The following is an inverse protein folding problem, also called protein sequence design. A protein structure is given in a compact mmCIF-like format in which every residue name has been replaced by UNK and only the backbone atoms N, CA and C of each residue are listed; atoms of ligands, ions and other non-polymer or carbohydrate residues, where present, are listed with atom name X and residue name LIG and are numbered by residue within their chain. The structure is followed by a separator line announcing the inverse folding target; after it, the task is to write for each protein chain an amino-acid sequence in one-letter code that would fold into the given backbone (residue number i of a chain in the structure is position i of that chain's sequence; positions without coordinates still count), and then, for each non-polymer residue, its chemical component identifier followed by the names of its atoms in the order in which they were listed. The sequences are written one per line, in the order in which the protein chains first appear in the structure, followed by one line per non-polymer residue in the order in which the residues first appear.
data_IF_212414903363
#
_entry.id   IF_212414903363
#
_cell.length_a   1.000
_cell.length_b   1.000
_cell.length_c   1.000
_cell.angle_alpha   90.00
_cell.angle_beta   90.00
_cell.angle_gamma   90.00
#
_symmetry.space_group_name_H-M   'P 1'
#
loop_
_entity.id
_entity.type
_entity.pdbx_description
1 polymer ?
#
# COMPACT_ATOMS: atom_id res chain seq x y z
N UNK A 1 46.67 -31.10 42.59
CA UNK A 1 45.81 -31.38 41.02
C UNK A 1 44.48 -30.95 41.03
N UNK A 2 44.13 -29.55 41.86
CA UNK A 2 42.81 -28.41 41.94
C UNK A 2 43.10 -27.19 41.10
N UNK A 3 44.26 -27.05 40.82
CA UNK A 3 44.63 -25.50 40.65
C UNK A 3 44.51 -25.14 38.77
N UNK A 4 44.43 -26.39 38.10
CA UNK A 4 44.82 -26.58 37.03
C UNK A 4 43.28 -26.35 36.02
N UNK A 5 42.26 -27.01 36.76
CA UNK A 5 40.93 -26.71 36.14
C UNK A 5 40.12 -25.37 36.23
N UNK A 6 40.71 -24.27 36.90
CA UNK A 6 40.36 -23.08 37.00
C UNK A 6 40.42 -22.37 35.95
N UNK A 7 41.80 -21.99 35.27
CA UNK A 7 42.07 -21.29 34.34
C UNK A 7 42.13 -21.41 32.73
N UNK A 8 41.17 -22.50 32.83
CA UNK A 8 40.55 -23.01 31.51
C UNK A 8 39.45 -22.19 31.43
N UNK A 9 38.57 -22.23 32.16
CA UNK A 9 37.18 -21.81 32.17
C UNK A 9 37.02 -20.17 32.02
N UNK A 10 38.10 -19.41 32.61
CA UNK A 10 37.76 -18.37 32.74
C UNK A 10 38.66 -17.43 31.06
N UNK A 11 39.37 -17.86 30.60
CA UNK A 11 39.79 -17.87 29.42
C UNK A 11 38.57 -17.90 28.17
N UNK A 12 37.91 -18.71 28.22
CA UNK A 12 36.77 -19.50 27.33
C UNK A 12 35.57 -18.39 28.19
N UNK A 13 35.59 -18.04 29.41
CA UNK A 13 34.35 -17.31 29.34
C UNK A 13 35.18 -15.57 28.50
N UNK A 14 35.89 -15.01 28.61
CA UNK A 14 36.10 -13.69 28.19
C UNK A 14 35.98 -13.84 26.97
N UNK A 15 36.91 -14.95 25.54
CA UNK A 15 36.78 -14.89 24.11
C UNK A 15 35.12 -15.33 23.82
N UNK A 16 34.18 -15.52 24.56
CA UNK A 16 33.12 -15.22 24.16
C UNK A 16 32.20 -14.25 24.35
N UNK A 17 32.89 -13.68 25.60
CA UNK A 17 32.30 -12.11 25.44
C UNK A 17 32.51 -11.43 24.82
N UNK A 18 33.99 -11.36 24.25
CA UNK A 18 35.03 -10.28 23.37
C UNK A 18 33.94 -10.86 21.96
N UNK A 19 33.83 -11.68 21.71
CA UNK A 19 32.73 -12.29 20.33
C UNK A 19 31.72 -11.53 20.18
N UNK A 20 31.06 -11.49 21.46
CA UNK A 20 29.87 -11.23 22.03
C UNK A 20 29.06 -9.51 21.38
N UNK A 21 30.53 -9.19 22.01
CA UNK A 21 30.68 -7.43 22.06
C UNK A 21 31.06 -7.08 20.72
N UNK A 22 32.36 -8.17 20.03
CA UNK A 22 32.26 -7.59 18.49
C UNK A 22 31.23 -7.50 17.35
N UNK A 23 30.46 -8.37 17.47
CA UNK A 23 29.06 -9.37 17.14
C UNK A 23 28.08 -8.04 17.33
N UNK A 24 27.61 -7.99 18.10
CA UNK A 24 27.29 -6.57 18.93
C UNK A 24 27.07 -5.45 18.20
N UNK A 25 28.74 -4.74 18.69
CA UNK A 25 28.95 -3.48 17.87
C UNK A 25 29.29 -3.58 16.27
N UNK A 26 28.91 -4.55 15.86
CA UNK A 26 28.74 -4.99 14.11
C UNK A 26 27.11 -4.69 13.77
N UNK A 27 26.11 -5.00 14.45
CA UNK A 27 24.81 -4.94 14.21
C UNK A 27 24.89 -3.85 14.39
N UNK A 28 24.99 -2.74 15.31
CA UNK A 28 25.33 -1.54 15.52
C UNK A 28 25.55 -0.88 14.70
N UNK A 29 26.42 -1.03 13.79
CA UNK A 29 26.97 -0.16 12.89
C UNK A 29 26.42 -0.05 11.22
N UNK A 30 25.63 -0.99 11.20
CA UNK A 30 25.02 -1.58 9.73
C UNK A 30 23.26 -0.48 9.75
N UNK A 31 23.08 0.21 10.37
CA UNK A 31 21.95 1.18 10.26
C UNK A 31 22.71 2.07 9.21
N UNK A 32 22.58 1.33 7.91
CA UNK A 32 22.72 2.44 6.52
C UNK A 32 22.00 3.21 6.74
N UNK A 33 22.47 5.17 7.23
CA UNK A 33 21.47 6.03 6.69
C UNK A 33 21.34 5.72 5.44
N UNK A 34 19.81 5.43 5.20
CA UNK A 34 19.82 6.23 3.65
C UNK A 34 20.36 7.49 3.09
N UNK A 35 20.96 7.41 1.73
CA UNK A 35 21.88 7.99 1.58
C UNK A 35 21.00 9.64 1.14
N UNK A 36 21.32 10.59 2.30
CA UNK A 36 20.71 12.06 2.33
C UNK A 36 20.49 12.25 1.24
N UNK A 37 19.23 12.19 0.47
CA UNK A 37 19.45 12.40 -1.21
C UNK A 37 19.16 14.11 -1.47
N UNK A 38 20.64 14.60 -1.72
CA UNK A 38 20.73 15.85 -1.79
C UNK A 38 20.10 16.32 -3.27
N UNK A 39 19.19 17.39 -3.43
CA UNK A 39 18.47 17.56 -4.77
C UNK A 39 19.72 18.46 -5.05
N UNK A 40 19.62 17.94 -6.73
CA UNK A 40 20.26 18.59 -7.85
C UNK A 40 20.22 20.13 -7.70
N UNK A 41 20.92 21.28 -8.26
CA UNK A 41 21.24 22.78 -8.31
C UNK A 41 19.69 22.37 -9.27
N UNK A 42 19.52 22.35 -10.25
CA UNK A 42 18.33 22.18 -11.27
C UNK A 42 16.94 22.46 -10.20
N UNK A 43 16.81 21.07 -9.69
CA UNK A 43 15.58 21.14 -8.31
C UNK A 43 15.88 21.94 -7.62
N UNK A 44 16.81 22.25 -7.01
CA UNK A 44 16.78 23.58 -5.78
C UNK A 44 16.63 25.21 -6.68
N UNK A 45 16.47 25.42 -7.70
CA UNK A 45 16.19 26.28 -8.89
C UNK A 45 14.89 26.51 -8.72
N UNK A 46 14.14 25.08 -9.41
CA UNK A 46 12.57 25.45 -9.31
C UNK A 46 11.86 25.62 -7.65
N UNK A 47 12.50 24.88 -7.11
CA UNK A 47 12.36 24.69 -5.70
C UNK A 47 11.86 26.21 -4.76
N UNK A 48 12.86 27.09 -5.23
CA UNK A 48 13.45 28.58 -4.57
C UNK A 48 12.15 28.82 -5.34
N UNK A 49 10.73 28.93 -5.98
CA UNK A 49 9.57 29.42 -6.04
C UNK A 49 8.89 28.44 -5.70
N UNK A 50 8.67 26.95 -6.09
CA UNK A 50 7.47 26.16 -6.20
C UNK A 50 7.76 25.85 -4.82
N UNK A 51 9.00 25.82 -3.98
CA UNK A 51 8.53 25.00 -2.99
C UNK A 51 7.96 26.16 -1.42
N UNK A 52 7.39 27.01 -2.03
CA UNK A 52 7.30 28.49 -1.16
C UNK A 52 6.28 28.39 -1.51
N UNK A 53 5.26 29.42 -0.15
CA UNK A 53 3.57 29.99 -0.65
C UNK A 53 4.16 31.24 -0.81
N UNK A 54 4.86 31.47 -0.72
CA UNK A 54 5.90 33.01 -1.30
C UNK A 54 7.05 33.33 -2.17
N UNK A 55 7.34 33.56 -2.90
CA UNK A 55 9.01 34.01 -3.24
C UNK A 55 9.09 35.33 -4.09
N UNK A 56 10.45 35.64 -4.08
CA UNK A 56 10.73 37.09 -4.77
C UNK A 56 11.01 36.96 -6.01
N UNK A 57 10.37 37.90 -6.65
CA UNK A 57 10.82 38.15 -8.31
C UNK A 57 11.36 39.28 -8.47
N UNK A 58 12.52 39.47 -9.22
CA UNK A 58 12.84 40.77 -9.89
C UNK A 58 12.96 41.21 -10.99
N UNK A 59 12.01 42.28 -10.84
CA UNK A 59 12.06 42.68 -12.60
C UNK A 59 13.20 43.22 -13.12
N UNK A 60 13.19 42.63 -14.33
CA UNK A 60 14.41 42.35 -15.16
C UNK A 60 14.71 44.20 -15.44
N UNK A 61 13.78 44.52 -15.76
CA UNK A 61 13.62 46.16 -16.09
C UNK A 61 14.11 46.98 -15.43
N UNK A 62 13.60 47.07 -14.37
CA UNK A 62 13.38 47.87 -12.68
C UNK A 62 14.48 47.71 -12.24
N UNK A 63 14.83 46.86 -12.26
CA UNK A 63 15.60 45.64 -10.71
C UNK A 63 14.64 45.37 -9.92
N UNK A 64 13.62 46.18 -9.72
CA UNK A 64 12.37 46.24 -8.73
C UNK A 64 12.35 45.27 -7.79
N UNK A 65 11.89 44.45 -6.83
CA UNK A 65 12.08 43.51 -5.96
C UNK A 65 10.36 43.19 -5.57
N UNK A 66 9.74 42.27 -5.96
CA UNK A 66 7.90 41.90 -5.64
C UNK A 66 8.28 40.74 -5.36
N UNK A 67 7.14 40.53 -4.23
CA UNK A 67 7.08 39.51 -3.49
C UNK A 67 5.57 38.75 -3.67
N UNK A 68 5.45 37.73 -4.45
CA UNK A 68 4.27 37.06 -5.15
C UNK A 68 4.00 35.80 -3.72
N UNK A 69 2.66 35.96 -4.21
CA UNK A 69 2.58 34.27 -3.65
C UNK A 69 1.99 33.22 -5.00
N UNK A 70 2.83 31.89 -4.18
CA UNK A 70 2.31 31.30 -5.66
C UNK A 70 1.24 30.09 -5.59
N UNK A 71 0.82 29.93 -6.54
CA UNK A 71 -0.56 29.12 -6.67
C UNK A 71 -0.25 27.77 -5.82
N UNK A 72 -1.59 27.58 -5.20
CA UNK A 72 -1.81 26.60 -4.00
C UNK A 72 -1.35 24.84 -4.94
N UNK A 73 -2.07 24.95 -6.22
CA UNK A 73 -1.63 23.53 -7.29
C UNK A 73 -0.03 23.62 -7.76
N UNK A 74 0.54 24.65 -7.89
CA UNK A 74 2.08 24.98 -8.59
C UNK A 74 3.08 24.87 -6.60
N UNK A 75 2.10 24.76 -6.09
CA UNK A 75 3.25 24.88 -4.75
C UNK A 75 3.52 22.80 -4.52
N UNK A 76 4.89 22.87 -4.09
CA UNK A 76 5.29 21.59 -3.73
C UNK A 76 5.56 21.76 -2.44
N UNK A 77 5.45 20.42 -1.52
CA UNK A 77 5.70 19.91 -0.79
C UNK A 77 7.05 19.16 -0.44
N UNK A 78 8.25 20.23 -0.43
CA UNK A 78 9.09 19.29 -0.77
C UNK A 78 10.07 18.24 0.16
N UNK A 79 9.51 18.19 1.30
CA UNK A 79 9.83 16.71 2.11
C UNK A 79 9.00 15.72 1.57
N UNK A 80 7.88 16.01 1.38
CA UNK A 80 6.74 15.05 0.55
C UNK A 80 7.28 14.22 -0.97
N UNK A 81 8.09 15.69 -1.79
CA UNK A 81 9.05 15.10 -2.75
C UNK A 81 10.28 14.77 -2.42
N UNK A 82 11.04 14.83 -1.95
CA UNK A 82 12.36 14.04 -1.39
C UNK A 82 11.81 12.30 -1.13
N UNK A 83 11.05 12.61 -0.36
CA UNK A 83 10.54 10.86 0.22
C UNK A 83 9.44 10.26 -0.69
N UNK A 84 9.45 10.94 -1.92
CA UNK A 84 8.67 10.70 -2.85
C UNK A 84 9.23 9.49 -3.71
N UNK A 85 8.22 8.41 -4.76
CA UNK A 85 9.09 7.54 -5.61
C UNK A 85 10.14 7.93 -6.34
N UNK A 86 9.49 9.04 -7.08
CA UNK A 86 10.27 10.26 -8.18
C UNK A 86 11.15 11.03 -7.60
N UNK A 87 11.13 11.26 -6.39
CA UNK A 87 12.14 12.47 -5.68
C UNK A 87 13.54 12.64 -5.86
N UNK A 88 13.83 11.58 -6.81
CA UNK A 88 15.43 11.64 -6.81
C UNK A 88 15.40 12.26 -8.55
N UNK A 89 14.47 12.40 -9.47
CA UNK A 89 14.51 12.87 -10.66
C UNK A 89 14.42 14.52 -10.84
N UNK A 90 14.86 14.83 -11.37
CA UNK A 90 14.87 16.40 -11.96
C UNK A 90 13.41 16.74 -12.61
N UNK A 91 13.32 17.98 -12.04
CA UNK A 91 12.02 18.85 -12.51
C UNK A 91 11.72 18.83 -14.32
N UNK A 92 13.09 18.89 -15.13
CA UNK A 92 12.80 18.90 -16.37
C UNK A 92 12.69 17.29 -17.03
N UNK A 93 13.34 16.14 -16.03
CA UNK A 93 12.69 15.08 -16.58
C UNK A 93 11.05 14.56 -16.88
N UNK A 94 10.29 15.44 -16.28
CA UNK A 94 9.17 15.40 -16.48
C UNK A 94 8.31 16.69 -17.17
N UNK A 95 8.80 17.54 -17.01
CA UNK A 95 8.51 18.97 -17.62
C UNK A 95 9.25 19.43 -18.58
N UNK A 96 8.43 20.14 -19.57
CA UNK A 96 9.43 20.42 -20.22
C UNK A 96 10.75 21.79 -19.96
N UNK A 97 11.71 21.61 -21.05
CA UNK A 97 12.95 22.20 -20.19
C UNK A 97 12.59 23.94 -20.71
N UNK A 98 11.31 24.37 -21.52
CA UNK A 98 10.47 25.51 -21.23
C UNK A 98 10.39 26.22 -19.88
N UNK A 99 10.21 25.36 -19.03
CA UNK A 99 9.96 25.90 -17.62
C UNK A 99 11.28 26.30 -16.83
N UNK A 100 12.16 26.48 -17.47
CA UNK A 100 13.90 27.16 -16.87
C UNK A 100 13.43 28.42 -17.12
N UNK A 101 12.65 29.17 -18.41
CA UNK A 101 13.07 30.17 -18.22
C UNK A 101 11.80 30.99 -17.42
N UNK A 102 12.31 31.85 -16.51
CA UNK A 102 10.73 32.84 -15.78
C UNK A 102 10.53 34.07 -16.32
N UNK A 103 9.50 34.64 -16.36
CA UNK A 103 8.32 33.56 -16.84
C UNK A 103 8.24 33.20 -17.42
N UNK A 104 7.83 31.93 -17.16
CA UNK A 104 7.17 30.71 -17.91
C UNK A 104 6.54 31.11 -19.01
N UNK A 105 6.77 30.43 -20.25
CA UNK A 105 5.87 30.75 -21.51
C UNK A 105 4.46 30.13 -21.74
N UNK A 106 3.51 30.89 -22.16
CA UNK A 106 2.04 30.18 -21.87
C UNK A 106 2.25 28.82 -22.68
N UNK A 107 2.81 28.52 -23.95
CA UNK A 107 2.45 27.06 -24.90
C UNK A 107 3.41 26.17 -23.69
N UNK A 108 4.42 26.50 -22.58
CA UNK A 108 5.13 25.19 -21.84
C UNK A 108 3.62 24.73 -21.05
N UNK A 109 2.62 25.37 -20.94
CA UNK A 109 1.21 25.06 -19.68
C UNK A 109 0.46 24.54 -20.54
N UNK A 110 0.53 24.03 -22.00
CA UNK A 110 -0.15 23.51 -22.81
C UNK A 110 0.15 22.27 -23.02
N UNK A 111 1.40 21.76 -23.32
CA UNK A 111 1.67 20.63 -23.00
C UNK A 111 1.48 19.46 -22.14
N UNK A 112 1.09 18.61 -22.64
CA UNK A 112 0.57 16.80 -22.03
C UNK A 112 2.05 16.36 -21.51
N UNK A 113 0.85 16.21 -20.05
CA UNK A 113 2.14 15.56 -19.29
C UNK A 113 2.36 13.80 -19.44
N UNK A 114 3.04 13.38 -19.01
CA UNK A 114 3.80 12.17 -19.19
C UNK A 114 3.00 11.73 -18.73
N UNK A 115 2.25 10.01 -18.92
CA UNK A 115 1.68 9.10 -18.27
C UNK A 115 3.58 7.88 -17.99
N UNK A 116 2.24 6.91 -17.11
CA UNK A 116 2.87 6.23 -16.45
C UNK A 116 3.76 5.17 -17.80
N UNK A 117 3.10 4.84 -18.74
CA UNK A 117 3.79 4.43 -19.57
C UNK A 117 5.01 5.05 -20.32
N UNK A 118 5.00 5.83 -20.56
CA UNK A 118 6.15 7.08 -21.08
C UNK A 118 7.43 6.66 -20.90
N UNK A 119 7.48 6.35 -19.66
CA UNK A 119 8.71 5.94 -18.87
C UNK A 119 8.66 4.30 -18.45
N UNK A 120 7.33 4.08 -18.28
CA UNK A 120 7.99 2.14 -17.28
C UNK A 120 7.02 0.92 -18.17
N UNK A 121 6.47 1.55 -19.85
CA UNK A 121 6.50 0.52 -21.06
C UNK A 121 7.19 0.07 -21.24
N UNK A 122 6.90 -1.17 -21.67
CA UNK A 122 8.37 -1.89 -22.54
C UNK A 122 9.17 -2.02 -21.72
N UNK A 123 9.76 -1.73 -20.49
CA UNK A 123 10.68 -2.06 -19.38
C UNK A 123 10.49 -3.27 -18.13
N UNK A 124 11.11 -4.68 -18.80
CA UNK A 124 11.17 -5.71 -17.93
C UNK A 124 11.24 -5.50 -16.18
N UNK A 125 11.97 -4.54 -16.20
CA UNK A 125 12.50 -3.89 -14.41
C UNK A 125 11.13 -3.64 -13.88
N UNK A 126 10.28 -2.96 -14.70
CA UNK A 126 8.87 -2.76 -14.09
C UNK A 126 7.76 -3.30 -14.46
N UNK A 127 7.95 -4.71 -14.88
CA UNK A 127 6.78 -5.80 -15.71
C UNK A 127 6.11 -6.22 -14.12
N UNK A 128 6.82 -6.32 -12.97
CA UNK A 128 6.07 -6.45 -12.06
C UNK A 128 4.66 -5.66 -11.52
N UNK A 129 4.63 -4.89 -11.76
CA UNK A 129 3.63 -3.52 -11.57
C UNK A 129 2.47 -3.70 -12.37
N UNK A 130 3.25 -4.17 -13.85
CA UNK A 130 1.55 -4.49 -14.40
C UNK A 130 1.06 -2.98 -15.23
N UNK A 131 1.49 -1.98 -15.36
CA UNK A 131 1.17 -0.78 -16.13
C UNK A 131 0.48 -1.04 -16.52
N UNK A 132 0.36 -1.76 -17.89
CA UNK A 132 -0.23 -2.13 -19.79
C UNK A 132 -1.62 -2.62 -18.93
N UNK A 133 -1.99 -3.32 -18.24
CA UNK A 133 -2.97 -3.66 -17.18
C UNK A 133 -3.90 -2.94 -16.72
N UNK A 134 -2.58 -1.85 -15.93
CA UNK A 134 -3.32 -1.09 -15.31
C UNK A 134 -3.79 0.03 -16.22
N UNK A 135 -3.13 0.92 -17.59
CA UNK A 135 -3.83 1.32 -17.95
C UNK A 135 -5.20 0.64 -19.11
N UNK A 136 -5.16 -0.50 -19.29
CA UNK A 136 -6.12 -1.07 -20.19
C UNK A 136 -7.32 -1.22 -19.45
N UNK A 137 -7.68 -1.59 -17.66
CA UNK A 137 -8.62 -0.82 -16.83
C UNK A 137 -8.68 0.71 -16.99
N UNK A 138 -7.93 1.82 -16.41
CA UNK A 138 -8.29 3.06 -16.55
C UNK A 138 -8.98 3.46 -17.87
N UNK A 139 -8.55 3.11 -18.72
CA UNK A 139 -9.05 3.46 -19.86
C UNK A 139 -10.95 2.57 -20.22
N UNK A 140 -11.07 1.57 -18.93
CA UNK A 140 -12.91 1.41 -19.18
C UNK A 140 -13.09 2.37 -18.06
N UNK A 141 -12.74 2.66 -17.55
CA UNK A 141 -12.96 3.44 -15.93
C UNK A 141 -13.94 4.70 -16.60
N UNK A 142 -15.10 4.36 -15.55
CA UNK A 142 -16.12 5.70 -15.85
C UNK A 142 -15.96 7.23 -15.86
N UNK A 143 -14.30 7.30 -15.22
CA UNK A 143 -13.53 8.51 -15.33
C UNK A 143 -12.91 9.20 -16.89
N UNK A 144 -12.98 7.79 -17.26
CA UNK A 144 -12.31 7.91 -19.00
C UNK A 144 -13.18 8.32 -20.27
N UNK A 145 -14.41 7.28 -19.79
CA UNK A 145 -15.36 6.71 -20.39
C UNK A 145 -16.52 8.10 -20.74
N UNK A 146 -16.65 8.70 -19.82
CA UNK A 146 -17.73 10.01 -19.59
C UNK A 146 -16.89 11.28 -20.46
N UNK A 147 -17.78 11.56 -21.64
CA UNK A 147 -17.32 12.74 -22.25
C UNK A 147 -16.88 13.60 -21.57
N UNK A 148 -17.55 14.24 -20.59
CA UNK A 148 -16.71 15.77 -19.82
C UNK A 148 -15.72 15.53 -19.12
N UNK A 149 -15.47 14.51 -19.12
CA UNK A 149 -14.14 14.08 -18.13
C UNK A 149 -12.63 14.44 -18.61
N UNK A 150 -11.82 15.01 -17.96
CA UNK A 150 -10.23 15.00 -18.13
C UNK A 150 -9.39 14.51 -17.31
N UNK A 151 -9.98 13.29 -16.43
CA UNK A 151 -9.72 13.05 -15.45
C UNK A 151 -8.24 11.71 -16.13
N UNK A 152 -7.18 12.35 -15.67
CA UNK A 152 -5.98 11.27 -15.92
C UNK A 152 -5.33 10.17 -14.80
N UNK A 153 -4.48 9.95 -14.64
CA UNK A 153 -3.14 9.29 -13.88
C UNK A 153 -3.04 9.88 -12.73
N UNK A 154 -2.29 11.43 -12.85
CA UNK A 154 -2.31 13.10 -12.43
C UNK A 154 -3.69 12.86 -11.51
N UNK A 155 -4.57 13.12 -11.74
CA UNK A 155 -5.72 13.22 -11.11
C UNK A 155 -5.67 12.77 -9.71
N UNK A 156 -5.70 11.01 -9.84
CA UNK A 156 -5.80 10.35 -8.64
C UNK A 156 -4.34 10.24 -7.52
N UNK A 157 -2.90 10.27 -8.56
CA UNK A 157 -1.51 10.40 -7.88
C UNK A 157 -0.81 11.27 -8.74
N UNK A 158 -0.67 12.15 -6.75
CA UNK A 158 0.12 13.21 -7.19
C UNK A 158 1.98 12.54 -7.14
N UNK A 159 2.22 13.21 -8.30
CA UNK A 159 3.45 12.50 -9.10
C UNK A 159 4.48 13.37 -7.83
N UNK A 160 4.66 14.23 -7.36
CA UNK A 160 5.71 14.95 -6.26
C UNK A 160 5.34 14.62 -5.25
N UNK A 161 4.06 13.65 -4.43
CA UNK A 161 4.34 13.17 -3.05
C UNK A 161 3.85 11.42 -3.27
N UNK A 162 4.02 10.92 -4.68
CA UNK A 162 3.63 9.47 -4.44
C UNK A 162 4.57 8.49 -4.22
N UNK A 163 3.77 7.61 -3.33
CA UNK A 163 5.26 6.67 -2.82
C UNK A 163 3.96 5.21 -2.88
N UNK A 164 4.99 4.09 -2.82
CA UNK A 164 4.18 2.73 -3.04
C UNK A 164 3.80 2.66 -1.42
N UNK A 165 2.45 2.35 -1.48
CA UNK A 165 1.61 1.98 -0.28
C UNK A 165 2.17 0.32 0.56
N UNK A 166 3.21 -0.14 -0.62
CA UNK A 166 2.96 -1.45 0.24
C UNK A 166 4.77 -1.38 0.79
N UNK A 167 4.94 -0.04 0.82
CA UNK A 167 6.56 -0.32 1.46
C UNK A 167 6.48 0.92 3.12
N UNK A 168 5.26 1.46 3.23
CA UNK A 168 4.85 2.37 4.14
C UNK A 168 4.51 0.78 5.51
N UNK A 169 4.65 1.65 6.80
CA UNK A 169 4.38 0.41 7.39
C UNK A 169 2.95 0.62 8.00
N UNK A 170 2.24 -0.18 8.60
CA UNK A 170 0.95 -1.08 8.18
C UNK A 170 0.10 -0.50 9.30
N UNK A 171 -0.35 0.59 9.14
CA UNK A 171 -1.71 1.34 9.38
C UNK A 171 -2.59 1.28 8.59
N UNK A 172 -3.83 0.13 8.57
CA UNK A 172 -4.28 0.14 7.79
C UNK A 172 -5.53 1.21 7.81
N UNK A 173 -5.83 1.31 8.93
CA UNK A 173 -7.07 2.99 8.72
C UNK A 173 -6.34 3.75 8.27
N UNK A 174 -5.20 4.17 8.65
CA UNK A 174 -4.38 5.15 7.55
C UNK A 174 -3.94 5.39 6.03
N UNK A 175 -4.15 3.98 6.00
CA UNK A 175 -4.32 3.78 4.49
C UNK A 175 -5.74 3.60 3.97
N UNK A 176 -6.46 3.62 4.87
CA UNK A 176 -7.69 3.35 4.06
C UNK A 176 -8.29 5.03 3.56
N UNK A 177 -7.60 5.72 4.87
CA UNK A 177 -8.22 7.66 5.12
C UNK A 177 -7.75 7.41 3.72
N UNK A 178 -6.11 7.68 3.70
CA UNK A 178 -5.32 8.42 2.41
C UNK A 178 -6.08 7.84 1.41
N UNK A 179 -6.31 6.21 1.03
CA UNK A 179 -7.10 5.91 -0.04
C UNK A 179 -8.47 6.69 -0.39
N UNK A 180 -9.20 6.85 0.30
CA UNK A 180 -10.36 8.06 0.41
C UNK A 180 -10.42 9.35 0.40
N UNK A 181 -9.35 10.16 0.41
CA UNK A 181 -9.09 11.26 0.65
C UNK A 181 -9.19 11.62 -0.87
N UNK A 182 -8.41 10.93 -1.72
CA UNK A 182 -8.30 10.48 -2.71
C UNK A 182 -9.91 11.25 -4.20
N UNK A 183 -10.55 10.03 -3.54
CA UNK A 183 -11.88 10.38 -4.28
C UNK A 183 -12.42 11.89 -3.81
N UNK A 184 -12.42 11.52 -2.27
CA UNK A 184 -12.89 13.18 -1.67
C UNK A 184 -12.30 14.31 -1.93
N UNK A 185 -10.87 14.52 -2.84
CA UNK A 185 -10.58 15.38 -3.45
C UNK A 185 -11.58 16.17 -4.26
N UNK A 186 -12.22 15.27 -5.09
CA UNK A 186 -12.96 15.77 -6.24
C UNK A 186 -14.70 15.55 -5.61
N UNK A 187 -14.86 14.31 -4.71
CA UNK A 187 -16.30 13.88 -4.84
C UNK A 187 -16.90 14.39 -3.70
N UNK A 188 -15.91 14.91 -2.42
CA UNK A 188 -16.51 15.95 -1.42
C UNK A 188 -17.30 16.93 -1.91
N UNK A 189 -18.01 17.31 -0.76
CA UNK A 189 -19.18 18.11 -0.68
C UNK A 189 -18.85 19.64 -1.39
N UNK A 190 -17.82 19.76 -0.89
CA UNK A 190 -17.43 21.18 -1.40
C UNK A 190 -16.47 21.55 -2.62
N UNK A 191 -15.64 20.02 -3.13
CA UNK A 191 -15.09 20.39 -3.86
C UNK A 191 -16.30 19.96 -5.31
N UNK A 192 -16.97 18.31 -4.97
CA UNK A 192 -17.75 18.73 -6.25
C UNK A 192 -18.62 19.69 -6.67
N UNK A 193 -19.16 20.30 -5.79
CA UNK A 193 -19.53 21.69 -6.37
C UNK A 193 -19.10 22.56 -7.52
N UNK A 194 -17.91 22.97 -6.64
CA UNK A 194 -16.83 23.62 -7.59
C UNK A 194 -16.31 23.67 -8.56
N UNK A 195 -15.91 21.90 -8.45
CA UNK A 195 -15.09 21.65 -9.94
C UNK A 195 -15.96 21.05 -10.62
N UNK A 196 -16.93 20.53 -10.56
CA UNK A 196 -17.99 20.01 -11.57
C UNK A 196 -19.04 20.68 -12.29
N UNK A 197 -19.21 21.82 -11.29
CA UNK A 197 -20.38 22.78 -11.57
C UNK A 197 -22.08 21.63 -11.52
N UNK A 198 -21.80 20.53 -11.00
CA UNK A 198 -23.50 20.34 -10.09
C UNK A 198 -23.85 20.39 -9.33
N UNK A 199 -25.07 20.22 -8.75
CA UNK A 199 -25.21 19.89 -7.72
C UNK A 199 -24.62 18.61 -6.67
N UNK A 200 -23.65 18.62 -5.63
CA UNK A 200 -22.94 17.83 -5.15
C UNK A 200 -23.65 16.97 -4.56
N UNK A 201 -24.03 15.36 -5.12
CA UNK A 201 -25.03 14.70 -3.99
C UNK A 201 -24.43 14.65 -2.82
N UNK A 202 -25.27 14.82 -1.89
CA UNK A 202 -24.31 14.41 -0.07
C UNK A 202 -24.18 12.90 -0.03
N UNK A 203 -22.72 13.01 0.17
CA UNK A 203 -22.15 11.25 0.28
C UNK A 203 -22.90 10.63 1.20
N UNK A 204 -23.66 11.40 2.32
CA UNK A 204 -24.57 10.21 3.03
C UNK A 204 -25.65 10.37 2.68
N UNK A 205 -26.33 11.05 2.07
CA UNK A 205 -27.55 10.82 1.46
C UNK A 205 -27.27 9.72 0.14
N UNK A 206 -26.53 9.77 -0.94
CA UNK A 206 -26.19 8.73 -1.51
C UNK A 206 -25.89 7.47 -1.32
N UNK A 207 -25.82 7.02 0.00
CA UNK A 207 -25.63 6.09 0.63
C UNK A 207 -26.23 5.68 1.59
N UNK A 208 -27.57 5.86 1.72
CA UNK A 208 -28.65 5.78 2.69
C UNK A 208 -28.97 4.42 2.71
N UNK A 209 -28.82 3.50 1.29
CA UNK A 209 -28.70 2.30 1.99
C UNK A 209 -27.56 1.59 2.47
N UNK A 210 -26.91 2.16 2.74
CA UNK A 210 -25.57 1.59 3.56
C UNK A 210 -25.58 1.47 5.12
N UNK A 211 -26.05 0.76 6.08
CA UNK A 211 -25.95 0.71 7.66
C UNK A 211 -24.61 0.94 7.82
N UNK A 212 -24.60 1.57 8.76
CA UNK A 212 -23.32 2.43 9.64
C UNK A 212 -22.24 2.50 8.92
N UNK A 213 -22.41 3.61 7.91
CA UNK A 213 -22.00 4.67 7.04
C UNK A 213 -20.70 4.91 7.80
N UNK A 214 -20.77 5.71 8.61
CA UNK A 214 -19.38 6.10 9.52
C UNK A 214 -18.30 4.91 9.84
N UNK A 215 -18.79 3.63 9.90
CA UNK A 215 -17.77 2.48 9.82
C UNK A 215 -17.03 2.13 8.67
N UNK A 216 -18.26 2.24 7.55
CA UNK A 216 -17.74 1.81 6.67
C UNK A 216 -16.91 2.87 5.99
N UNK A 217 -16.85 3.77 5.77
CA UNK A 217 -16.54 5.48 5.28
C UNK A 217 -14.91 4.93 5.97
N UNK A 218 -14.58 4.71 7.02
CA UNK A 218 -13.61 4.52 8.34
C UNK A 218 -12.83 3.25 8.18
N UNK A 219 -13.36 2.45 7.77
CA UNK A 219 -13.10 0.93 7.43
C UNK A 219 -12.81 0.55 5.93
N UNK A 220 -13.40 0.49 5.09
CA UNK A 220 -13.77 0.28 3.61
C UNK A 220 -13.28 1.60 2.43
N UNK A 221 -12.34 1.30 1.65
CA UNK A 221 -12.02 2.30 0.69
C UNK A 221 -13.37 2.66 -0.45
N UNK A 222 -13.44 3.66 -0.95
CA UNK A 222 -13.99 3.76 -1.74
C UNK A 222 -14.00 2.64 -3.07
N UNK A 223 -13.29 2.09 -3.60
CA UNK A 223 -12.60 1.13 -4.61
C UNK A 223 -12.91 -0.05 -4.24
N UNK A 224 -13.53 -0.27 -2.63
CA UNK A 224 -14.01 -1.32 -2.63
C UNK A 224 -15.36 -2.11 -3.17
N UNK A 225 -16.10 -0.80 -3.55
CA UNK A 225 -17.16 -1.17 -4.12
C UNK A 225 -17.40 -0.59 -5.18
N UNK A 226 -16.80 0.88 -5.50
CA UNK A 226 -16.61 1.54 -6.80
C UNK A 226 -15.39 1.13 -7.70
N UNK A 227 -14.96 0.28 -7.69
CA UNK A 227 -14.36 -0.65 -8.85
C UNK A 227 -14.49 -2.11 -8.79
N UNK A 228 -14.05 -2.24 -10.18
CA UNK A 228 -14.18 -3.55 -10.40
C UNK A 228 -13.19 -4.40 -10.21
N UNK A 229 -13.18 -5.81 -9.45
CA UNK A 229 -11.87 -6.47 -8.58
C UNK A 229 -11.48 -7.36 -9.87
N UNK A 230 -10.02 -7.31 -9.91
CA UNK A 230 -9.85 -8.10 -10.77
C UNK A 230 -8.59 -9.30 -9.83
N UNK A 231 -8.54 -10.49 -10.78
CA UNK A 231 -7.91 -11.68 -9.68
C UNK A 231 -6.08 -11.30 -9.62
N UNK A 232 -5.89 -10.62 -10.35
CA UNK A 232 -4.69 -10.65 -10.34
C UNK A 232 -3.74 -9.31 -9.81
N UNK A 233 -4.22 -8.06 -10.13
CA UNK A 233 -3.91 -7.37 -9.23
C UNK A 233 -4.50 -6.53 -7.91
N UNK A 234 -3.83 -6.27 -7.22
CA UNK A 234 -3.68 -5.74 -5.92
C UNK A 234 -4.85 -4.93 -5.48
N UNK A 235 -5.11 -3.82 -7.06
CA UNK A 235 -5.83 -2.34 -6.60
C UNK A 235 -6.39 -2.56 -8.61
N UNK A 236 -7.78 -2.15 -8.58
CA UNK A 236 -8.90 -2.01 -9.27
C UNK A 236 -8.50 -0.81 -10.08
N UNK A 237 -8.27 -0.50 -11.13
CA UNK A 237 -8.43 0.92 -11.60
C UNK A 237 -9.46 1.15 -12.84
N UNK A 238 -10.26 0.07 -12.98
CA UNK A 238 -11.69 0.36 -13.50
C UNK A 238 -12.56 0.44 -12.65
N UNK A 239 -12.56 2.05 -12.35
CA UNK A 239 -14.27 2.68 -11.64
C UNK A 239 -14.86 2.38 -12.60
N UNK A 240 -15.89 2.15 -11.60
CA UNK A 240 -17.33 1.66 -12.39
C UNK A 240 -18.33 2.74 -11.72
N UNK A 241 -19.25 3.03 -13.14
CA UNK A 241 -20.59 3.51 -12.59
C UNK A 241 -21.25 3.51 -11.12
N UNK A 242 -22.27 4.58 -10.93
CA UNK A 242 -22.50 4.49 -9.15
C UNK A 242 -23.31 3.27 -9.32
N UNK A 243 -24.43 3.21 -10.10
CA UNK A 243 -25.19 2.13 -10.35
C UNK A 243 -24.69 0.56 -10.41
N UNK A 244 -23.37 0.88 -10.94
CA UNK A 244 -22.67 -0.58 -11.06
C UNK A 244 -22.00 -1.24 -9.76
N UNK A 245 -21.88 -0.47 -9.05
CA UNK A 245 -21.62 -0.36 -7.71
C UNK A 245 -21.66 -1.44 -6.80
N UNK A 246 -20.41 -2.05 -6.35
CA UNK A 246 -20.97 -3.20 -5.04
C UNK A 246 -22.16 -2.71 -4.08
N UNK A 247 -23.72 -3.31 -4.03
CA UNK A 247 -24.40 -2.88 -3.07
C UNK A 247 -24.86 -4.00 -2.52
N UNK A 248 -24.69 -5.18 -2.52
CA UNK A 248 -25.06 -6.48 -1.93
C UNK A 248 -23.85 -7.28 -0.23
N UNK A 249 -24.80 -6.93 0.49
CA UNK A 249 -23.76 -7.04 1.89
C UNK A 249 -23.43 -8.19 2.12
N UNK A 250 -23.76 -9.20 1.22
CA UNK A 250 -23.45 -10.78 1.04
C UNK A 250 -21.88 -10.85 0.12
N UNK A 251 -21.68 -9.90 -0.93
CA UNK A 251 -20.30 -9.51 -1.36
C UNK A 251 -19.34 -9.72 -0.34
N UNK A 252 -19.32 -8.16 0.44
CA UNK A 252 -18.36 -8.27 1.26
C UNK A 252 -18.34 -9.36 2.89
N UNK A 253 -19.48 -9.60 3.33
CA UNK A 253 -19.76 -10.34 4.79
C UNK A 253 -20.37 -11.90 4.46
N UNK A 254 -19.87 -12.21 3.46
CA UNK A 254 -20.36 -14.36 3.25
C UNK A 254 -18.83 -14.73 3.88
N UNK A 255 -18.51 -15.57 4.15
CA UNK A 255 -17.11 -16.65 4.30
C UNK A 255 -16.72 -16.66 2.88
N UNK A 256 -17.18 -16.36 1.72
CA UNK A 256 -16.67 -16.76 0.26
C UNK A 256 -16.21 -15.55 -0.45
N UNK A 257 -16.41 -14.33 0.82
CA UNK A 257 -16.36 -12.85 0.19
C UNK A 257 -15.28 -12.44 -0.66
N UNK A 258 -15.37 -11.63 -1.67
CA UNK A 258 -14.05 -10.88 -2.38
C UNK A 258 -12.85 -9.82 -1.24
N UNK A 259 -13.50 -9.61 -0.19
CA UNK A 259 -13.18 -9.12 1.15
C UNK A 259 -11.98 -9.96 1.38
N UNK A 260 -12.86 -11.54 2.13
CA UNK A 260 -11.95 -12.57 2.35
C UNK A 260 -10.89 -12.81 1.81
N UNK A 261 -11.07 -12.77 0.36
CA UNK A 261 -10.21 -13.26 -0.43
C UNK A 261 -9.25 -12.43 -0.42
N UNK A 262 -9.43 -11.28 -0.49
CA UNK A 262 -8.06 -9.83 -0.41
C UNK A 262 -7.50 -9.74 0.70
N UNK A 263 -8.00 -9.90 1.56
CA UNK A 263 -7.45 -9.84 3.03
C UNK A 263 -6.55 -11.55 3.41
N UNK A 264 -6.62 -11.96 2.72
CA UNK A 264 -6.31 -13.53 2.61
C UNK A 264 -4.88 -13.34 1.39
N UNK A 265 -4.78 -13.28 0.41
CA UNK A 265 -3.88 -12.44 -0.54
C UNK A 265 -2.95 -11.58 0.17
N UNK A 266 -3.42 -10.74 1.21
CA UNK A 266 -2.13 -9.73 1.44
C UNK A 266 -1.64 -10.78 2.53
N UNK A 267 -2.42 -11.23 3.64
CA UNK A 267 -1.67 -11.67 4.93
C UNK A 267 -1.03 -12.83 4.45
N UNK A 268 -1.23 -13.58 3.11
CA UNK A 268 -0.17 -14.96 2.85
C UNK A 268 0.99 -14.12 2.20
N UNK A 269 1.00 -13.02 1.84
CA UNK A 269 1.69 -11.98 0.44
C UNK A 269 2.82 -11.45 2.11
N UNK A 270 2.05 -11.08 2.89
CA UNK A 270 3.19 -10.72 4.32
C UNK A 270 3.56 -11.59 5.27
N UNK A 271 3.02 -12.53 5.29
CA UNK A 271 3.52 -13.89 5.94
C UNK A 271 4.49 -14.44 5.38
N UNK A 272 4.74 -14.61 3.88
CA UNK A 272 5.79 -15.09 3.03
C UNK A 272 6.53 -14.08 2.63
N UNK A 273 6.71 -13.01 2.92
CA UNK A 273 7.78 -11.91 2.60
C UNK A 273 8.71 -11.93 4.62
N UNK A 274 7.80 -11.96 5.03
CA UNK A 274 8.21 -12.08 7.02
C UNK A 274 8.85 -13.04 7.16
N UNK A 275 8.04 -14.33 6.87
CA UNK A 275 8.38 -16.02 7.63
C UNK A 275 9.38 -17.19 6.43
N UNK A 276 9.01 -16.39 5.15
CA UNK A 276 9.57 -17.50 3.78
C UNK A 276 8.15 -18.20 3.93
N UNK A 277 8.37 -19.25 2.53
CA UNK A 277 7.30 -20.21 2.33
C UNK A 277 6.45 -20.96 3.12
N UNK A 278 7.48 -21.70 3.76
CA UNK A 278 6.87 -22.89 4.18
C UNK A 278 6.60 -22.34 6.04
N UNK A 279 6.87 -21.46 6.57
CA UNK A 279 7.23 -20.90 7.96
C UNK A 279 5.88 -20.15 8.22
N UNK A 280 5.69 -18.99 6.82
CA UNK A 280 3.95 -18.52 6.78
C UNK A 280 2.85 -19.64 6.58
N UNK A 281 3.34 -20.15 6.29
CA UNK A 281 1.50 -21.70 6.15
C UNK A 281 1.64 -22.41 7.50
N UNK A 282 2.71 -22.51 8.37
CA UNK A 282 2.59 -22.57 9.61
C UNK A 282 2.29 -21.10 11.07
N UNK A 283 2.80 -20.23 10.95
CA UNK A 283 2.59 -18.91 11.49
C UNK A 283 1.00 -18.36 10.77
N UNK A 284 0.48 -18.96 10.57
CA UNK A 284 -0.96 -17.99 9.47
C UNK A 284 -2.06 -18.65 10.82
N UNK A 285 -1.89 -16.91 11.60
CA UNK A 285 -3.24 -17.17 12.80
C UNK A 285 -4.26 -17.15 12.62
N UNK A 286 -4.95 -17.50 11.37
CA UNK A 286 -5.92 -17.77 10.90
C UNK A 286 -6.02 -19.36 10.12
N UNK A 287 -5.42 -20.17 10.88
CA UNK A 287 -5.61 -21.10 10.60
C UNK A 287 -7.20 -22.13 11.59
N UNK A 288 -8.14 -21.82 10.76
CA UNK A 288 -9.21 -22.63 11.32
C UNK A 288 -9.41 -23.77 10.80
N UNK A 289 -9.72 -25.35 11.57
CA UNK A 289 -10.05 -26.41 11.05
C UNK A 289 -11.71 -25.92 9.96
N UNK A 290 -11.40 -26.34 8.83
CA UNK A 290 -12.42 -26.14 7.60
C UNK A 290 -12.37 -24.78 7.42
N UNK A 291 -11.95 -23.43 7.34
CA UNK A 291 -11.30 -22.42 6.78
C UNK A 291 -10.48 -22.32 6.10
N UNK A 292 -9.60 -22.92 5.97
CA UNK A 292 -8.73 -23.06 5.23
C UNK A 292 -8.94 -23.73 3.72
N UNK A 293 -8.80 -22.67 2.92
CA UNK A 293 -9.17 -22.93 0.86
C UNK A 293 -8.34 -24.13 0.32
N UNK A 294 -7.16 -24.71 1.52
CA UNK A 294 -6.10 -25.77 0.97
C UNK A 294 -7.22 -27.17 0.63
N UNK A 295 -7.81 -27.37 -0.38
CA UNK A 295 -8.59 -28.71 -0.06
C UNK A 295 -7.86 -30.25 0.45
N UNK A 296 -6.21 -29.78 0.32
CA UNK A 296 -5.53 -31.02 0.77
C UNK A 296 -4.97 -30.94 2.33
N UNK A 297 -5.23 -29.66 2.65
CA UNK A 297 -4.84 -29.35 4.35
C UNK A 297 -6.25 -29.82 5.02
N UNK A 298 -7.20 -29.53 4.46
CA UNK A 298 -8.64 -29.84 4.95
C UNK A 298 -8.69 -31.46 5.29
N UNK A 299 -8.63 -31.83 3.84
CA UNK A 299 -8.58 -33.53 4.05
C UNK A 299 -7.99 -34.06 5.01
N UNK A 300 -6.85 -33.50 5.13
CA UNK A 300 -5.65 -34.23 6.10
C UNK A 300 -5.78 -33.78 7.33
N UNK A 301 -6.51 -32.67 7.80
CA UNK A 301 -6.97 -32.12 8.69
C UNK A 301 -8.07 -32.95 9.47
N UNK A 302 -8.81 -33.36 8.49
CA UNK A 302 -10.30 -34.44 9.18
C UNK A 302 -9.51 -35.72 8.95
N UNK A 303 -8.52 -36.19 8.90
CA UNK A 303 -8.36 -37.77 8.57
C UNK A 303 -7.55 -37.84 9.85
N UNK A 304 -6.75 -36.63 10.33
CA UNK A 304 -5.63 -36.50 11.56
C UNK A 304 -7.03 -36.58 12.40
N UNK A 305 -8.22 -35.89 12.69
CA UNK A 305 -9.02 -36.01 13.60
C UNK A 305 -9.31 -37.11 13.72
N UNK A 306 -9.97 -38.26 12.88
CA UNK A 306 -10.40 -39.07 12.19
C UNK A 306 -9.75 -40.25 13.52
N UNK A 307 -8.41 -40.12 12.66
CA UNK A 307 -7.48 -41.04 13.69
C UNK A 307 -7.19 -40.99 15.03
N UNK A 308 -7.50 -39.61 15.90
CA UNK A 308 -7.36 -39.47 16.87
C UNK A 308 -8.49 -39.78 17.51
N UNK A 309 -9.44 -39.90 16.74
CA UNK A 309 -11.11 -40.03 17.37
C UNK A 309 -11.21 -42.08 17.54
N UNK A 310 -10.53 -42.45 16.64
CA UNK A 310 -10.42 -44.07 16.41
C UNK A 310 -9.52 -44.31 17.73
N UNK A 311 -8.25 -43.57 17.89
CA UNK A 311 -7.25 -44.10 18.70
C UNK A 311 -7.62 -44.22 20.20
N UNK A 312 -8.47 -43.10 20.67
CA UNK A 312 -9.27 -42.85 22.03
C UNK A 312 -10.49 -43.84 21.93
N UNK A 313 -10.83 -44.08 20.80
CA UNK A 313 -12.31 -45.49 20.53
C UNK A 313 -11.63 -46.28 21.04
N UNK A 314 -10.55 -47.33 20.61
CA UNK A 314 -9.84 -48.18 21.15
C UNK A 314 -9.28 -48.42 22.10
N UNK A 315 -8.22 -47.48 22.56
CA UNK A 315 -8.08 -47.08 24.72
C UNK A 315 -8.74 -47.48 24.97
N UNK A 316 -10.28 -46.77 24.66
CA UNK A 316 -11.30 -46.62 25.94
C UNK A 316 -11.48 -48.56 26.03
N UNK A 317 -12.23 -48.55 24.58
CA UNK A 317 -12.46 -50.04 24.51
C UNK A 317 -11.91 -50.94 25.01
N UNK A 318 -10.16 -51.02 24.81
CA UNK A 318 -9.43 -52.27 25.30
C UNK A 318 -9.57 -51.75 27.01
N UNK A 319 -9.33 -50.63 27.44
CA UNK A 319 -9.19 -50.49 28.89
C UNK A 319 -10.91 -50.93 29.50
N UNK A 320 -12.14 -50.75 28.91
CA UNK A 320 -12.97 -51.82 29.70
C UNK A 320 -12.83 -52.76 29.36
N UNK A 321 -12.20 -53.49 28.74
CA UNK A 321 -12.57 -55.13 28.34
C UNK A 321 -11.36 -55.60 29.55
N UNK A 322 -10.51 -54.98 29.50
CA UNK A 322 -8.78 -55.42 30.49
C UNK A 322 -9.63 -55.40 32.40
N UNK A 323 -10.71 -54.04 32.44
CA UNK A 323 -10.96 -53.84 33.54
C UNK A 323 -11.96 -55.11 33.84
N UNK A 324 -12.98 -55.24 33.13
CA UNK A 324 -13.82 -56.37 33.27
C UNK A 324 -13.19 -57.78 33.44
N UNK A 325 -11.65 -58.44 32.84
CA UNK A 325 -11.07 -59.43 32.99
C UNK A 325 -10.83 -59.58 34.02
N UNK A 326 -9.67 -58.15 35.07
CA UNK A 326 -9.56 -58.18 36.48
C UNK A 326 -10.21 -58.14 37.26
N UNK A 327 -11.89 -57.94 37.09
CA UNK A 327 -12.91 -58.09 38.11
C UNK A 327 -13.27 -59.65 37.86
N UNK A 328 -13.54 -60.22 37.06
CA UNK A 328 -13.64 -61.86 36.74
C UNK A 328 -13.15 -62.84 37.15
N UNK A 329 -11.80 -62.79 38.29
CA UNK A 329 -10.90 -63.44 38.84
C UNK A 329 -11.23 -63.15 40.40
#
# INVERSE_FOLDING_TARGET
MKKWFTRSLIGKSFLLAGFSYLFFTFILTSASEAPDKQLDEETLHCLSCHGYEKYEVVDTATGEKAMLKMFKEAQIDVPAYQGGTHGHFKCTDCHSSDFEVTPHPFSAKAETSYTCLDCHGDDEAYASFHFDTIEAEFLKSIHVTDEDSEVSCWSCHNPHSYKLSSKEPADLTNRITVNNTVCLACHGEVSYSFLIGKDSPDLLKSHDWLPNQTLHFTRVRCIDCHAATHDSILVAHMVLPADDAVKKCVECHSTNSILMGSLYKHQSKTARNKYGFFNAVIANESYLVGANRNYYLNIASIAIFIMVLIGIAIHATLRIIFKNKKQGK
#
